data_IF_934510717680
#
_entry.id   IF_934510717680
#
_cell.length_a   1.000
_cell.length_b   1.000
_cell.length_c   1.000
_cell.angle_alpha   90.00
_cell.angle_beta   90.00
_cell.angle_gamma   90.00
#
_symmetry.space_group_name_H-M   'P 1'
#
loop_
_entity.id
_entity.type
_entity.pdbx_description
1 polymer ?
#
# COMPACT_ATOMS: atom_id res chain seq x y z
N UNK A 1 -25.65 -14.83 -10.95
CA UNK A 1 -24.56 -15.68 -12.28
C UNK A 1 -23.51 -15.59 -12.00
N UNK A 2 -22.97 -16.39 -11.89
CA UNK A 2 -20.85 -16.90 -11.90
C UNK A 2 -20.69 -16.14 -13.06
N UNK A 3 -19.84 -15.27 -12.94
CA UNK A 3 -19.08 -14.24 -14.59
C UNK A 3 -17.49 -15.55 -14.95
N UNK A 4 -17.66 -15.11 -16.20
CA UNK A 4 -16.67 -16.07 -17.07
C UNK A 4 -15.82 -15.30 -17.73
N UNK A 5 -14.47 -15.36 -17.27
CA UNK A 5 -13.31 -14.91 -18.50
C UNK A 5 -13.57 -15.73 -19.93
N UNK A 6 -13.51 -14.60 -21.17
CA UNK A 6 -12.70 -15.74 -22.24
C UNK A 6 -12.08 -14.99 -23.25
N UNK A 7 -11.25 -15.80 -23.58
CA UNK A 7 -10.50 -15.33 -24.68
C UNK A 7 -11.14 -15.94 -25.96
N UNK A 8 -11.82 -15.12 -26.86
CA UNK A 8 -12.37 -15.44 -28.41
C UNK A 8 -11.89 -15.37 -29.61
N UNK A 9 -11.86 -15.36 -30.65
CA UNK A 9 -11.40 -14.65 -32.38
C UNK A 9 -12.84 -14.25 -32.32
N UNK A 10 -12.48 -12.92 -33.22
CA UNK A 10 -13.88 -12.57 -34.00
C UNK A 10 -13.84 -13.24 -35.37
N UNK A 11 -14.73 -12.89 -36.02
CA UNK A 11 -14.54 -13.10 -37.55
C UNK A 11 -13.80 -12.82 -38.55
N UNK A 12 -13.22 -11.65 -37.87
CA UNK A 12 -11.84 -10.87 -38.86
C UNK A 12 -10.63 -11.53 -38.43
N UNK A 13 -10.41 -12.33 -37.15
CA UNK A 13 -9.56 -13.04 -36.65
C UNK A 13 -8.61 -12.52 -35.95
N UNK A 14 -9.75 -11.42 -35.20
CA UNK A 14 -8.89 -10.44 -34.22
C UNK A 14 -9.02 -11.34 -32.41
N UNK A 15 -7.91 -11.30 -31.95
CA UNK A 15 -8.30 -11.80 -30.46
C UNK A 15 -9.06 -10.83 -29.40
N UNK A 16 -10.39 -11.03 -29.44
CA UNK A 16 -11.15 -10.27 -28.12
C UNK A 16 -11.64 -11.03 -27.30
N UNK A 17 -10.79 -10.13 -25.66
CA UNK A 17 -11.07 -11.01 -24.68
C UNK A 17 -12.03 -10.22 -23.84
N UNK A 18 -13.01 -10.44 -22.61
CA UNK A 18 -14.22 -9.69 -22.13
C UNK A 18 -14.54 -11.26 -20.68
N UNK A 19 -15.26 -10.68 -20.68
CA UNK A 19 -16.16 -10.88 -19.03
C UNK A 19 -17.97 -11.20 -19.82
N UNK A 20 -18.20 -12.73 -19.67
CA UNK A 20 -19.48 -12.85 -19.89
C UNK A 20 -20.17 -13.69 -18.75
N UNK A 21 -21.46 -13.23 -17.98
CA UNK A 21 -22.35 -13.87 -17.10
C UNK A 21 -22.96 -14.74 -17.59
N UNK A 22 -22.75 -16.19 -17.37
CA UNK A 22 -23.56 -17.58 -17.79
C UNK A 22 -23.66 -18.64 -16.34
N UNK A 23 -24.80 -19.31 -16.02
CA UNK A 23 -24.94 -19.99 -14.87
C UNK A 23 -23.82 -21.37 -15.45
N UNK A 24 -23.36 -21.42 -16.46
CA UNK A 24 -21.98 -22.69 -16.48
C UNK A 24 -21.35 -22.63 -17.52
N UNK A 25 -20.16 -22.88 -17.80
CA UNK A 25 -18.64 -22.38 -18.35
C UNK A 25 -19.65 -23.11 -19.98
N UNK A 26 -20.12 -23.75 -20.52
CA UNK A 26 -21.52 -24.38 -21.43
C UNK A 26 -21.51 -23.31 -21.90
N UNK A 27 -22.61 -22.91 -21.01
CA UNK A 27 -23.66 -21.83 -21.77
C UNK A 27 -22.84 -20.57 -21.63
N UNK A 28 -21.93 -19.91 -21.34
CA UNK A 28 -20.61 -18.79 -21.61
C UNK A 28 -20.03 -19.30 -22.92
N UNK A 29 -19.80 -20.49 -23.26
CA UNK A 29 -19.44 -20.83 -25.05
C UNK A 29 -20.36 -20.61 -25.59
N UNK A 30 -22.08 -21.27 -25.68
CA UNK A 30 -22.85 -21.15 -26.75
C UNK A 30 -23.41 -19.72 -26.77
N UNK A 31 -23.24 -18.87 -25.61
CA UNK A 31 -23.43 -17.14 -25.76
C UNK A 31 -22.37 -16.74 -27.00
N UNK A 32 -21.26 -16.79 -26.33
CA UNK A 32 -19.97 -16.60 -26.91
C UNK A 32 -20.34 -16.97 -28.37
N UNK A 33 -20.62 -17.69 -28.62
CA UNK A 33 -20.65 -18.48 -29.77
C UNK A 33 -21.92 -17.81 -30.97
N UNK A 34 -23.23 -17.51 -30.27
CA UNK A 34 -24.41 -17.28 -30.66
C UNK A 34 -23.46 -15.28 -31.34
N UNK A 35 -23.27 -14.86 -30.21
CA UNK A 35 -22.51 -13.44 -30.68
C UNK A 35 -21.53 -13.41 -31.67
N UNK A 36 -21.23 -14.46 -32.36
CA UNK A 36 -20.11 -14.75 -33.60
C UNK A 36 -18.79 -14.61 -33.32
N UNK A 37 -18.04 -14.92 -32.22
CA UNK A 37 -16.95 -15.27 -31.17
C UNK A 37 -16.81 -16.34 -31.52
N UNK A 38 -15.90 -16.74 -31.87
CA UNK A 38 -15.22 -18.41 -31.54
C UNK A 38 -14.37 -19.01 -30.35
N UNK A 39 -14.64 -19.36 -29.22
CA UNK A 39 -14.32 -19.14 -28.36
C UNK A 39 -13.28 -20.08 -27.51
N UNK A 40 -12.01 -19.44 -27.27
CA UNK A 40 -10.77 -20.45 -27.01
C UNK A 40 -10.30 -20.71 -25.98
N UNK A 41 -10.76 -19.87 -24.86
CA UNK A 41 -10.67 -20.11 -23.24
C UNK A 41 -11.77 -19.64 -22.84
N UNK A 42 -12.46 -19.81 -21.76
CA UNK A 42 -13.63 -19.91 -21.10
C UNK A 42 -13.33 -20.59 -19.88
N UNK A 43 -13.05 -19.60 -18.45
CA UNK A 43 -12.44 -19.78 -17.21
C UNK A 43 -13.37 -18.78 -16.46
N UNK A 44 -13.35 -19.73 -14.97
CA UNK A 44 -14.47 -19.13 -14.42
C UNK A 44 -13.87 -18.25 -13.71
N UNK A 45 -14.75 -16.77 -13.63
CA UNK A 45 -14.00 -16.27 -12.42
C UNK A 45 -13.76 -16.26 -11.18
N UNK A 46 -13.69 -17.39 -10.31
CA UNK A 46 -13.19 -17.85 -9.27
C UNK A 46 -12.10 -17.19 -8.75
N UNK A 47 -12.45 -17.28 -7.24
CA UNK A 47 -11.39 -16.80 -6.30
C UNK A 47 -10.06 -17.66 -6.04
N UNK A 48 -10.54 -19.18 -6.30
CA UNK A 48 -9.41 -20.21 -5.71
C UNK A 48 -9.29 -21.03 -6.92
N UNK A 49 -9.68 -20.88 -8.12
CA UNK A 49 -8.72 -22.21 -8.48
C UNK A 49 -7.53 -21.67 -10.10
N UNK A 50 -6.67 -21.80 -9.15
CA UNK A 50 -4.97 -21.44 -9.91
C UNK A 50 -4.58 -23.01 -10.54
N UNK A 51 -4.08 -23.42 -11.59
CA UNK A 51 -3.74 -24.29 -11.60
C UNK A 51 -2.46 -24.94 -11.01
N UNK A 52 -1.58 -25.64 -10.87
CA UNK A 52 -0.66 -25.92 -10.21
C UNK A 52 0.86 -25.65 -10.99
N UNK A 53 1.62 -24.84 -10.34
CA UNK A 53 2.69 -24.82 -10.99
C UNK A 53 3.21 -23.23 -11.28
N UNK A 54 4.25 -22.93 -10.93
CA UNK A 54 5.48 -21.80 -11.59
C UNK A 54 5.24 -20.89 -12.09
N UNK A 55 4.05 -20.08 -12.47
CA UNK A 55 3.15 -19.44 -13.07
C UNK A 55 2.19 -18.14 -12.26
N UNK A 56 2.03 -19.14 -10.78
CA UNK A 56 1.43 -18.44 -10.45
C UNK A 56 1.75 -17.01 -9.42
N UNK A 57 2.92 -16.44 -9.15
CA UNK A 57 3.55 -15.12 -9.06
C UNK A 57 3.61 -14.27 -9.69
N UNK A 58 3.36 -14.72 -11.20
CA UNK A 58 3.50 -13.59 -11.87
C UNK A 58 1.99 -13.12 -12.68
N UNK A 59 0.94 -14.36 -12.64
CA UNK A 59 -0.60 -14.21 -12.43
C UNK A 59 -1.33 -13.36 -11.35
N UNK A 60 -1.15 -13.35 -10.23
CA UNK A 60 -1.47 -13.12 -9.01
C UNK A 60 -0.97 -11.80 -8.54
N UNK A 61 0.47 -10.90 -9.41
CA UNK A 61 0.99 -9.56 -9.25
C UNK A 61 0.15 -8.84 -10.96
N UNK A 62 -0.19 -9.37 -11.47
CA UNK A 62 -1.43 -9.33 -12.40
C UNK A 62 -2.79 -8.60 -12.41
N UNK A 63 -3.10 -9.13 -11.19
CA UNK A 63 -4.61 -9.34 -10.82
C UNK A 63 -4.82 -7.68 -9.99
N UNK A 64 -3.49 -6.87 -9.73
CA UNK A 64 -3.85 -5.19 -8.93
C UNK A 64 -4.16 -4.33 -9.52
N UNK A 65 -5.18 -3.57 -8.74
CA UNK A 65 -5.50 -2.15 -9.89
C UNK A 65 -4.18 -1.60 -8.17
N UNK A 66 -4.08 -0.61 -9.93
CA UNK A 66 -3.11 0.67 -8.83
C UNK A 66 -3.46 1.46 -7.85
N UNK A 67 -2.76 1.88 -6.85
CA UNK A 67 -3.29 3.03 -5.69
C UNK A 67 -3.94 4.34 -6.41
N UNK A 68 -3.51 4.93 -7.25
CA UNK A 68 -4.08 5.60 -7.84
C UNK A 68 -5.69 5.46 -8.73
N UNK A 69 -5.51 4.50 -9.54
CA UNK A 69 -6.90 4.08 -10.15
C UNK A 69 -8.01 3.95 -9.35
N UNK A 70 -7.41 3.08 -8.09
CA UNK A 70 -8.29 2.56 -6.52
C UNK A 70 -8.90 4.01 -6.28
N UNK A 71 -8.00 5.44 -6.14
CA UNK A 71 -8.32 6.71 -5.58
C UNK A 71 -9.70 7.10 -6.23
N UNK A 72 -9.20 7.06 -7.72
CA UNK A 72 -10.29 6.91 -8.53
C UNK A 72 -11.58 7.06 -8.81
N UNK A 73 -11.83 5.06 -8.51
CA UNK A 73 -12.83 4.32 -8.98
C UNK A 73 -13.35 4.95 -7.68
N UNK A 74 -12.97 4.88 -6.47
CA UNK A 74 -13.74 5.40 -5.14
C UNK A 74 -14.32 6.89 -5.18
N UNK A 75 -13.86 7.43 -5.39
CA UNK A 75 -14.06 8.96 -6.24
C UNK A 75 -15.41 8.61 -6.91
N UNK A 76 -15.20 8.53 -7.90
CA UNK A 76 -16.62 8.19 -8.82
C UNK A 76 -17.35 7.16 -8.15
N UNK A 77 -17.29 6.43 -7.61
CA UNK A 77 -18.38 5.58 -6.80
C UNK A 77 -19.02 6.20 -5.80
N UNK A 78 -18.51 6.76 -5.09
CA UNK A 78 -18.72 7.93 -4.22
C UNK A 78 -19.86 9.26 -4.79
N UNK A 79 -19.47 9.47 -5.58
CA UNK A 79 -20.33 10.49 -6.45
C UNK A 79 -21.35 10.00 -7.17
N UNK A 80 -21.35 8.78 -7.46
CA UNK A 80 -22.82 7.97 -7.82
C UNK A 80 -23.77 7.69 -6.64
N UNK A 81 -23.21 7.08 -5.93
CA UNK A 81 -24.02 6.78 -4.21
C UNK A 81 -24.78 8.25 -3.87
N UNK A 82 -23.72 9.24 -4.04
CA UNK A 82 -24.39 10.43 -3.30
C UNK A 82 -24.88 11.06 -4.82
N UNK A 83 -25.35 11.36 -5.68
CA UNK A 83 -25.83 11.28 -6.80
C UNK A 83 -27.84 10.11 -6.67
N UNK A 84 -27.81 9.21 -5.87
CA UNK A 84 -28.96 8.48 -5.75
C UNK A 84 -28.51 7.47 -6.19
N UNK A 85 -27.36 6.55 -7.03
CA UNK A 85 -27.55 5.31 -7.88
C UNK A 85 -27.54 4.07 -6.79
N UNK A 86 -28.29 3.34 -7.47
CA UNK A 86 -28.41 2.10 -6.58
C UNK A 86 -26.41 1.36 -6.74
N UNK A 87 -26.23 0.69 -5.85
CA UNK A 87 -25.15 -0.44 -6.15
C UNK A 87 -24.76 -1.00 -7.30
N UNK A 88 -25.41 -1.49 -7.93
CA UNK A 88 -25.44 -2.24 -8.87
C UNK A 88 -25.29 -0.85 -10.03
N UNK A 89 -25.74 0.29 -10.55
CA UNK A 89 -25.72 0.60 -11.31
C UNK A 89 -24.37 1.89 -11.16
N UNK A 90 -23.93 2.13 -10.18
CA UNK A 90 -22.92 2.69 -9.97
C UNK A 90 -21.74 1.27 -10.21
N UNK A 91 -21.32 0.25 -9.87
CA UNK A 91 -20.78 -0.53 -10.70
C UNK A 91 -21.01 -0.95 -12.13
N UNK A 92 -21.94 -0.58 -12.81
CA UNK A 92 -21.74 -0.94 -13.98
C UNK A 92 -21.13 0.61 -14.63
N UNK A 93 -21.58 1.74 -14.01
CA UNK A 93 -20.77 2.54 -14.57
C UNK A 93 -19.24 2.42 -14.55
N UNK A 94 -19.09 2.35 -13.31
CA UNK A 94 -17.48 1.88 -12.93
C UNK A 94 -16.21 0.88 -13.83
N UNK A 95 -17.32 -0.32 -14.12
CA UNK A 95 -16.79 -1.23 -15.32
C UNK A 95 -16.78 -0.64 -16.38
N UNK A 96 -17.41 -0.13 -17.05
CA UNK A 96 -17.57 1.16 -18.27
C UNK A 96 -16.15 1.79 -18.36
N UNK A 97 -16.13 2.42 -17.13
CA UNK A 97 -15.12 4.12 -16.74
C UNK A 97 -13.50 3.69 -16.82
N UNK A 98 -13.29 1.77 -16.18
CA UNK A 98 -12.44 1.22 -15.44
C UNK A 98 -11.18 1.32 -16.67
N UNK A 99 -10.02 1.70 -16.75
CA UNK A 99 -9.19 2.33 -17.65
C UNK A 99 -8.13 0.63 -18.00
N UNK A 100 -8.05 0.03 -16.55
CA UNK A 100 -7.63 -1.13 -16.44
C UNK A 100 -8.02 -2.48 -16.49
N UNK A 101 -8.07 -3.67 -17.45
CA UNK A 101 -8.63 -4.80 -17.60
C UNK A 101 -8.69 -5.34 -16.24
N UNK A 102 -7.87 -5.14 -15.44
CA UNK A 102 -7.95 -6.00 -13.80
C UNK A 102 -8.86 -5.48 -13.02
N UNK A 103 -9.11 -3.75 -13.36
CA UNK A 103 -9.66 -3.20 -12.84
C UNK A 103 -11.58 -3.71 -13.09
N UNK A 104 -11.78 -3.60 -14.36
CA UNK A 104 -13.05 -3.97 -14.96
C UNK A 104 -13.16 -5.59 -14.75
N UNK A 105 -12.31 -6.53 -14.55
CA UNK A 105 -12.74 -7.83 -14.20
C UNK A 105 -12.78 -8.12 -12.65
N UNK A 106 -12.47 -7.09 -11.90
CA UNK A 106 -12.63 -7.51 -10.33
C UNK A 106 -13.99 -6.73 -10.57
N UNK A 107 -14.39 -5.60 -10.79
CA UNK A 107 -15.54 -5.03 -10.17
C UNK A 107 -16.18 -5.66 -10.98
N UNK A 108 -16.57 -6.23 -11.97
CA UNK A 108 -17.30 -7.27 -12.68
C UNK A 108 -18.16 -8.66 -11.96
N UNK A 109 -16.90 -8.46 -10.95
CA UNK A 109 -16.95 -10.39 -10.66
C UNK A 109 -17.28 -9.72 -8.81
N UNK A 110 -16.81 -8.55 -7.73
CA UNK A 110 -17.89 -7.84 -7.54
C UNK A 110 -19.47 -7.34 -7.54
N UNK A 111 -19.96 -6.82 -8.63
CA UNK A 111 -20.96 -6.77 -9.25
C UNK A 111 -21.77 -8.44 -9.36
N UNK A 112 -20.82 -9.34 -10.17
CA UNK A 112 -21.94 -10.65 -9.88
C UNK A 112 -22.08 -10.86 -8.67
N UNK A 113 -21.25 -10.76 -7.94
CA UNK A 113 -21.57 -11.07 -6.28
C UNK A 113 -22.90 -10.40 -5.36
N UNK A 114 -22.71 -8.99 -5.67
CA UNK A 114 -23.99 -8.03 -5.27
C UNK A 114 -25.03 -8.66 -5.48
N UNK A 115 -25.18 -8.62 -6.83
CA UNK A 115 -26.37 -9.13 -7.64
C UNK A 115 -27.08 -10.64 -7.05
N UNK A 116 -25.92 -11.76 -6.67
CA UNK A 116 -25.82 -12.88 -6.11
C UNK A 116 -26.51 -12.79 -4.14
N UNK A 117 -26.87 -11.27 -4.02
CA UNK A 117 -27.29 -10.93 -2.97
C UNK A 117 -26.49 -10.94 -1.66
N UNK A 118 -24.98 -10.97 -2.00
CA UNK A 118 -23.87 -10.66 -0.72
C UNK A 118 -23.74 -9.30 -0.78
N UNK A 119 -23.43 -8.67 0.17
CA UNK A 119 -22.50 -7.77 1.02
C UNK A 119 -21.66 -7.14 0.02
N UNK A 120 -21.80 -5.64 -0.48
CA UNK A 120 -20.33 -4.92 -1.27
C UNK A 120 -19.62 -5.35 -0.30
N UNK A 121 -19.04 -5.30 0.70
CA UNK A 121 -18.09 -5.41 1.95
C UNK A 121 -17.29 -7.16 2.15
N UNK A 122 -18.58 -7.75 1.86
CA UNK A 122 -18.29 -9.80 1.37
C UNK A 122 -17.30 -9.61 0.41
N UNK A 123 -18.04 -9.16 -1.10
CA UNK A 123 -17.30 -9.11 -2.12
C UNK A 123 -16.26 -8.68 -2.52
N UNK A 124 -15.54 -7.46 -1.72
CA UNK A 124 -14.84 -6.89 -1.62
C UNK A 124 -13.46 -7.73 -0.63
N UNK A 125 -13.98 -8.63 0.08
CA UNK A 125 -13.23 -9.13 1.15
C UNK A 125 -12.41 -10.64 0.40
N UNK A 126 -13.02 -10.65 -0.54
CA UNK A 126 -12.38 -11.62 -1.74
C UNK A 126 -11.06 -10.77 -2.26
N UNK A 127 -10.93 -10.00 -2.48
CA UNK A 127 -9.64 -8.69 -3.14
C UNK A 127 -9.24 -8.03 -2.05
N UNK A 128 -8.55 -8.91 -1.01
CA UNK A 128 -7.45 -8.52 -0.40
C UNK A 128 -6.40 -7.26 -0.35
N UNK A 129 -5.78 -7.62 -1.64
CA UNK A 129 -4.94 -7.33 -2.15
C UNK A 129 -4.80 -6.17 -2.64
N UNK A 130 -5.87 -6.08 -3.37
CA UNK A 130 -7.22 -4.53 -4.15
C UNK A 130 -7.56 -3.58 -3.34
N UNK A 131 -8.46 -3.93 -2.12
CA UNK A 131 -9.28 -3.46 -1.14
C UNK A 131 -8.69 -4.01 0.19
N UNK A 132 -8.07 -2.68 0.48
CA UNK A 132 -6.99 -2.74 2.29
C UNK A 132 -8.49 -3.12 3.41
N UNK A 133 -7.76 -3.76 4.89
CA UNK A 133 -8.66 -3.98 5.76
C UNK A 133 -9.59 -2.68 6.09
N UNK A 134 -8.97 -1.31 6.25
CA UNK A 134 -9.88 -0.54 6.30
C UNK A 134 -10.54 0.42 5.42
N UNK A 135 -11.14 -0.07 3.63
CA UNK A 135 -11.68 0.09 3.24
C UNK A 135 -12.53 -0.89 3.03
N UNK A 136 -12.78 -1.95 3.53
CA UNK A 136 -13.54 -3.08 3.72
C UNK A 136 -14.28 -2.82 4.82
N UNK A 137 -13.79 -2.61 6.13
CA UNK A 137 -14.52 -2.23 7.02
C UNK A 137 -15.53 -0.74 7.27
N UNK A 138 -14.57 -0.05 6.77
CA UNK A 138 -15.76 1.36 6.12
C UNK A 138 -16.54 1.02 5.16
N UNK A 139 -16.79 0.47 4.09
CA UNK A 139 -17.50 -0.40 3.52
C UNK A 139 -18.70 -0.73 4.17
N UNK A 140 -18.19 -1.95 5.07
CA UNK A 140 -19.21 -2.49 5.92
C UNK A 140 -20.09 -1.77 7.14
N UNK A 141 -19.21 -0.93 7.04
CA UNK A 141 -19.75 -0.05 8.44
C UNK A 141 -21.02 0.66 7.50
N UNK A 142 -21.15 1.55 6.61
CA UNK A 142 -21.77 2.32 5.79
C UNK A 142 -22.66 1.73 5.06
N UNK A 143 -22.63 0.39 5.07
CA UNK A 143 -23.82 -0.71 3.90
C UNK A 143 -24.81 -1.29 5.54
N UNK A 144 -24.10 -1.39 6.85
CA UNK A 144 -24.91 -0.93 8.22
C UNK A 144 -25.55 -0.01 8.51
N UNK A 145 -25.23 0.97 8.50
CA UNK A 145 -25.93 2.45 8.42
C UNK A 145 -26.85 2.92 7.47
N UNK A 146 -26.84 2.24 6.19
CA UNK A 146 -27.43 3.15 5.04
C UNK A 146 -26.55 3.90 4.59
N UNK A 147 -25.76 4.62 5.17
CA UNK A 147 -25.29 5.95 4.98
C UNK A 147 -23.46 5.54 4.14
N UNK A 148 -23.66 4.63 2.70
CA UNK A 148 -22.51 4.37 2.22
C UNK A 148 -22.43 5.17 1.17
N UNK A 149 -22.95 6.35 0.82
CA UNK A 149 -22.71 7.38 -0.15
C UNK A 149 -21.26 8.30 1.05
N UNK A 150 -21.61 9.03 2.08
CA UNK A 150 -20.58 9.25 2.81
C UNK A 150 -19.82 8.80 3.55
N UNK A 151 -20.11 7.82 3.55
CA UNK A 151 -18.52 6.86 3.75
C UNK A 151 -17.49 6.09 3.18
N UNK A 152 -17.71 5.96 1.53
CA UNK A 152 -17.41 6.66 0.21
C UNK A 152 -16.36 7.26 -0.03
N UNK A 153 -17.03 8.98 0.07
CA UNK A 153 -16.76 9.99 -0.21
C UNK A 153 -15.70 10.10 1.15
N UNK A 154 -15.93 10.17 2.51
CA UNK A 154 -14.94 10.27 3.46
C UNK A 154 -13.40 9.13 2.81
N UNK A 155 -13.42 8.08 2.70
CA UNK A 155 -12.80 7.21 1.84
C UNK A 155 -12.14 7.37 0.87
N UNK A 156 -12.43 7.95 -0.25
CA UNK A 156 -12.13 8.94 -1.21
C UNK A 156 -10.90 10.01 -0.70
N UNK A 157 -11.27 10.69 -0.55
CA UNK A 157 -10.77 12.22 0.60
C UNK A 157 -9.56 11.85 1.08
N UNK A 158 -10.16 10.30 1.92
CA UNK A 158 -8.25 9.61 2.68
C UNK A 158 -7.58 9.22 1.62
N UNK A 159 -7.88 8.48 0.54
CA UNK A 159 -7.49 7.92 -0.64
C UNK A 159 -6.42 9.08 -1.03
N UNK A 160 -7.13 9.91 -1.72
CA UNK A 160 -6.59 11.46 -2.72
C UNK A 160 -5.71 11.25 -1.79
N UNK A 161 -5.68 12.35 -0.22
CA UNK A 161 -4.39 12.06 0.15
C UNK A 161 -3.44 11.56 0.35
N UNK A 162 -3.46 10.90 0.63
CA UNK A 162 -2.46 9.58 0.63
C UNK A 162 -1.65 9.49 -0.64
N UNK A 163 -3.04 9.50 -1.81
CA UNK A 163 -2.12 9.66 -2.73
C UNK A 163 -1.48 11.10 -3.12
N UNK A 164 -1.50 12.03 -2.69
CA UNK A 164 -1.04 13.35 -3.11
C UNK A 164 0.69 13.22 -2.06
N UNK A 165 0.04 12.48 -0.78
CA UNK A 165 1.66 12.64 -0.18
C UNK A 165 2.64 11.79 -0.96
N UNK A 166 1.74 10.60 -1.20
CA UNK A 166 3.09 9.62 -1.99
C UNK A 166 3.49 9.84 -3.24
N UNK A 167 3.01 11.00 -3.85
CA UNK A 167 3.74 11.80 -5.44
C UNK A 167 4.57 12.57 -4.71
N UNK A 168 4.43 13.52 -3.80
CA UNK A 168 4.89 14.43 -3.12
C UNK A 168 6.64 13.91 -2.96
N UNK A 169 6.38 12.64 -2.05
CA UNK A 169 7.40 11.72 -1.34
C UNK A 169 8.55 11.39 -2.43
N UNK A 170 7.77 11.20 -3.54
CA UNK A 170 8.52 10.52 -4.61
C UNK A 170 9.64 11.85 -5.53
N UNK A 171 8.59 13.08 -5.65
CA UNK A 171 9.39 13.69 -6.30
C UNK A 171 10.65 14.65 -5.68
N UNK A 172 10.20 14.44 -4.12
CA UNK A 172 11.37 15.00 -3.58
C UNK A 172 12.46 14.05 -3.33
N UNK A 173 12.49 12.75 -3.64
CA UNK A 173 13.38 12.13 -3.88
C UNK A 173 13.98 11.71 -5.48
N UNK A 174 13.60 12.44 -6.30
CA UNK A 174 13.76 12.42 -7.63
C UNK A 174 15.38 13.39 -7.66
N UNK A 175 15.40 14.14 -7.08
CA UNK A 175 16.60 15.39 -7.03
C UNK A 175 17.69 15.01 -6.24
N UNK A 176 17.84 14.74 -5.10
CA UNK A 176 18.84 13.75 -4.60
C UNK A 176 19.37 12.58 -5.22
N UNK A 177 18.49 11.51 -6.22
CA UNK A 177 18.85 10.50 -6.77
C UNK A 177 19.38 11.01 -7.90
N UNK A 178 19.06 12.10 -8.19
CA UNK A 178 19.90 12.25 -9.65
C UNK A 178 20.92 12.88 -9.49
N UNK A 179 21.13 13.95 -8.39
CA UNK A 179 22.52 13.97 -7.80
C UNK A 179 22.85 13.46 -7.37
N UNK A 180 22.99 12.31 -6.69
CA UNK A 180 23.84 11.19 -5.95
C UNK A 180 23.90 10.17 -7.72
N UNK A 181 23.27 10.02 -8.43
CA UNK A 181 23.61 9.12 -9.86
C UNK A 181 25.12 9.66 -10.59
N UNK A 182 24.34 11.40 -10.62
CA UNK A 182 25.59 12.10 -11.50
C UNK A 182 27.29 11.87 -10.88
N UNK A 183 27.18 11.90 -9.45
CA UNK A 183 28.20 12.37 -8.30
C UNK A 183 28.88 11.03 -8.45
N UNK A 184 27.82 9.49 -8.40
CA UNK A 184 28.50 8.51 -8.70
C UNK A 184 29.14 8.13 -9.88
N UNK A 185 28.62 8.09 -10.81
CA UNK A 185 29.23 8.27 -12.38
C UNK A 185 30.51 9.22 -12.66
N UNK A 186 30.27 10.05 -11.75
CA UNK A 186 31.42 11.02 -12.23
C UNK A 186 32.99 10.38 -10.79
N UNK A 187 32.66 10.02 -9.96
CA UNK A 187 33.42 8.80 -9.46
C UNK A 187 34.00 7.62 -9.55
N UNK A 188 33.09 6.96 -10.06
CA UNK A 188 33.45 5.90 -11.67
C UNK A 188 34.07 5.96 -12.50
N UNK A 189 34.14 7.08 -13.12
CA UNK A 189 34.63 7.65 -14.28
C UNK A 189 36.43 8.09 -14.18
N UNK A 190 36.36 8.76 -12.67
CA UNK A 190 37.63 9.53 -11.93
C UNK A 190 38.68 8.00 -11.61
N UNK A 191 37.94 7.01 -11.52
CA UNK A 191 38.89 5.85 -11.13
C UNK A 191 38.81 5.10 -11.86
N UNK A 192 37.97 4.70 -13.20
CA UNK A 192 38.30 3.48 -14.40
C UNK A 192 39.42 4.35 -15.01
N UNK A 193 39.35 5.52 -15.53
CA UNK A 193 40.39 6.45 -16.42
C UNK A 193 41.28 6.68 -15.86
N UNK A 194 41.12 8.22 -14.60
CA UNK A 194 42.13 9.26 -14.24
C UNK A 194 43.51 8.20 -13.32
N UNK A 195 42.65 7.24 -12.64
CA UNK A 195 43.49 7.05 -11.77
C UNK A 195 44.52 5.98 -12.10
N UNK A 196 44.46 5.38 -13.16
CA UNK A 196 45.62 4.67 -13.76
C UNK A 196 46.37 5.12 -14.30
N UNK A 197 45.73 6.66 -15.30
CA UNK A 197 47.10 7.56 -16.22
C UNK A 197 47.61 8.17 -14.68
N UNK A 198 47.53 8.52 -13.55
CA UNK A 198 48.50 8.88 -12.91
C UNK A 198 49.16 8.09 -11.65
N UNK A 199 48.28 6.38 -11.34
CA UNK A 199 49.59 5.95 -11.41
C UNK A 199 50.89 5.12 -12.09
N UNK A 200 50.38 5.41 -13.59
CA UNK A 200 51.72 5.33 -14.51
C UNK A 200 52.68 6.22 -14.22
N UNK A 201 52.73 7.42 -14.58
CA UNK A 201 53.43 8.64 -14.26
C UNK A 201 53.95 8.54 -13.16
N UNK A 202 53.12 8.42 -12.05
CA UNK A 202 54.26 8.05 -10.36
C UNK A 202 55.61 6.87 -10.53
N UNK A 203 54.60 5.52 -11.38
CA UNK A 203 55.81 4.36 -11.35
C UNK A 203 57.15 4.77 -11.97
N UNK A 204 56.76 5.33 -13.43
CA UNK A 204 58.23 5.93 -13.71
C UNK A 204 58.96 6.75 -13.03
N UNK A 205 58.57 7.63 -12.28
CA UNK A 205 58.93 8.63 -11.43
C UNK A 205 59.76 7.96 -10.34
N UNK A 206 59.70 6.92 -10.10
CA UNK A 206 60.00 5.77 -8.75
C UNK A 206 59.69 6.45 -7.49
N UNK A 207 58.62 7.63 -7.54
CA UNK A 207 58.73 7.88 -6.45
C UNK A 207 56.88 6.55 -5.70
N UNK A 208 57.43 7.52 -4.60
CA UNK A 208 56.13 6.57 -3.78
C UNK A 208 55.10 7.76 -3.23
N UNK A 209 54.19 6.77 -3.86
CA UNK A 209 52.82 7.39 -3.73
C UNK A 209 52.22 7.85 -2.65
N UNK A 210 51.57 8.79 -2.53
CA UNK A 210 50.65 9.46 -1.91
C UNK A 210 49.98 8.45 -0.90
N UNK A 211 49.45 8.57 0.68
CA UNK A 211 48.11 7.79 1.69
C UNK A 211 47.40 7.94 0.66
N UNK A 212 46.19 8.76 0.43
CA UNK A 212 45.37 9.00 -0.58
C UNK A 212 45.11 8.16 -1.56
N UNK A 213 46.10 8.36 -2.68
CA UNK A 213 46.51 7.80 -3.96
C UNK A 213 46.19 5.92 -3.58
N UNK A 214 47.00 6.39 -2.66
CA UNK A 214 46.87 4.24 -2.24
C UNK A 214 45.76 3.80 -1.65
N UNK A 215 44.37 4.87 -1.34
CA UNK A 215 43.74 4.04 -1.04
C UNK A 215 42.71 4.32 -1.75
N UNK A 216 43.07 5.20 -2.82
CA UNK A 216 42.18 4.98 -3.79
C UNK A 216 42.31 3.77 -4.80
N UNK A 217 43.55 3.63 -5.29
CA UNK A 217 44.06 2.29 -5.83
C UNK A 217 42.90 1.01 -5.20
N UNK A 218 43.07 0.89 -4.01
CA UNK A 218 43.28 0.18 -3.48
C UNK A 218 41.47 -0.64 -2.90
N UNK A 219 40.65 0.90 -3.44
CA UNK A 219 38.89 0.71 -3.60
C UNK A 219 38.46 0.45 -5.33
N UNK A 220 39.73 1.56 -6.03
CA UNK A 220 39.71 0.45 -7.80
C UNK A 220 39.86 -0.72 -7.86
N UNK A 221 40.79 -1.23 -7.17
CA UNK A 221 41.41 -2.98 -7.73
C UNK A 221 39.96 -3.44 -6.71
N UNK A 222 38.88 -3.13 -5.26
CA UNK A 222 38.45 -4.04 -4.62
C UNK A 222 36.88 -3.48 -5.55
N UNK A 223 36.55 -2.59 -5.86
CA UNK A 223 35.99 -2.39 -7.53
C UNK A 223 35.97 -3.03 -8.86
N UNK A 224 37.33 -3.08 -9.48
CA UNK A 224 37.27 -4.08 -10.30
C UNK A 224 37.91 -5.52 -10.53
N UNK A 225 38.20 -6.04 -9.16
CA UNK A 225 38.36 -7.19 -9.25
C UNK A 225 37.56 -8.09 -7.77
N UNK A 226 36.83 -7.15 -7.42
CA UNK A 226 35.76 -8.20 -6.36
C UNK A 226 34.21 -7.62 -6.31
N UNK A 227 34.03 -6.94 -7.46
CA UNK A 227 32.53 -6.21 -7.59
C UNK A 227 31.93 -7.35 -7.85
N UNK A 228 31.55 -8.31 -8.56
CA UNK A 228 31.16 -9.99 -7.94
C UNK A 228 30.85 -10.71 -7.04
N UNK A 229 31.96 -10.49 -5.72
CA UNK A 229 32.10 -10.73 -4.59
C UNK A 229 31.51 -10.00 -3.73
N UNK A 230 31.74 -8.57 -3.76
CA UNK A 230 30.81 -7.95 -2.85
C UNK A 230 29.02 -7.90 -3.29
N UNK A 231 29.08 -7.65 -4.58
CA UNK A 231 27.32 -8.27 -4.62
C UNK A 231 26.90 -9.69 -4.57
N UNK A 232 27.68 -10.39 -4.47
CA UNK A 232 27.58 -11.73 -4.15
C UNK A 232 27.03 -11.31 -2.53
N UNK A 233 27.90 -10.78 -1.99
CA UNK A 233 28.28 -10.87 -0.75
C UNK A 233 26.84 -9.15 0.03
N UNK A 234 26.47 -8.56 -0.60
CA UNK A 234 25.30 -7.75 -0.83
C UNK A 234 23.90 -8.52 -1.09
N UNK A 235 23.73 -9.46 -1.77
CA UNK A 235 22.99 -10.37 -1.82
C UNK A 235 22.36 -11.37 -0.81
N UNK A 236 23.62 -11.83 -0.73
CA UNK A 236 23.46 -12.72 0.64
C UNK A 236 23.32 -12.45 1.84
N UNK A 237 23.79 -11.00 1.84
CA UNK A 237 22.98 -10.20 3.41
C UNK A 237 21.95 -9.78 3.06
N UNK A 238 21.43 -9.08 1.88
CA UNK A 238 20.26 -9.10 1.70
C UNK A 238 19.16 -10.23 2.20
N UNK A 239 19.71 -10.96 1.53
CA UNK A 239 18.65 -12.42 1.64
C UNK A 239 18.48 -13.29 3.14
N UNK A 240 20.10 -12.57 4.14
CA UNK A 240 20.08 -13.05 5.24
C UNK A 240 18.97 -12.31 6.24
N UNK A 241 18.74 -10.85 5.78
CA UNK A 241 18.30 -10.06 6.47
C UNK A 241 16.87 -10.02 6.32
N UNK A 242 16.33 -10.56 4.86
CA UNK A 242 15.24 -10.64 4.44
C UNK A 242 14.40 -11.91 5.17
N UNK A 243 15.48 -13.01 5.43
CA UNK A 243 15.10 -14.39 6.12
C UNK A 243 14.61 -13.84 7.69
N UNK A 244 16.07 -13.32 8.43
CA UNK A 244 15.52 -13.04 9.53
C UNK A 244 14.33 -11.74 10.24
N UNK A 245 14.06 -11.26 8.79
CA UNK A 245 13.36 -10.58 9.00
C UNK A 245 11.90 -11.32 9.32
N UNK A 246 11.66 -12.20 8.57
CA UNK A 246 10.61 -13.04 8.24
C UNK A 246 10.26 -13.59 9.82
N UNK A 247 11.12 -13.98 11.05
CA UNK A 247 10.84 -14.35 11.88
C UNK A 247 9.84 -13.26 13.11
N UNK A 248 8.79 -13.15 13.19
CA UNK A 248 8.05 -12.09 14.02
C UNK A 248 8.65 -11.46 15.56
N UNK A 249 9.50 -12.76 15.67
CA UNK A 249 10.21 -12.50 17.46
C UNK A 249 11.01 -11.07 16.81
N UNK A 250 11.98 -11.80 15.91
CA UNK A 250 12.74 -10.73 15.23
C UNK A 250 12.80 -9.29 15.13
N UNK A 251 11.32 -9.50 14.04
CA UNK A 251 10.59 -8.74 13.48
C UNK A 251 10.13 -7.37 14.75
N UNK A 252 9.47 -7.87 15.66
CA UNK A 252 8.83 -7.10 16.98
C UNK A 252 10.11 -6.14 17.68
N UNK A 253 11.43 -7.30 17.98
CA UNK A 253 12.45 -6.59 18.42
C UNK A 253 13.43 -5.39 17.93
N UNK A 254 13.03 -5.69 16.06
CA UNK A 254 13.62 -4.77 15.29
C UNK A 254 12.77 -3.52 15.14
N UNK A 255 11.60 -3.62 15.24
CA UNK A 255 10.79 -2.61 15.41
C UNK A 255 10.78 -1.44 16.75
N UNK A 256 10.68 -2.31 17.69
CA UNK A 256 11.09 -1.21 18.81
C UNK A 256 12.47 -0.84 18.97
N UNK A 257 13.42 -1.69 18.61
CA UNK A 257 14.74 -0.87 18.59
C UNK A 257 14.93 0.29 17.47
N UNK A 258 13.92 0.33 16.44
CA UNK A 258 13.62 1.39 15.02
C UNK A 258 13.54 3.02 16.27
N UNK A 259 12.26 2.80 17.03
CA UNK A 259 11.22 3.67 17.56
C UNK A 259 12.27 4.24 18.68
N UNK A 260 13.18 3.76 19.37
CA UNK A 260 13.92 4.10 19.75
C UNK A 260 15.56 5.33 19.38
N UNK A 261 15.77 4.85 18.04
CA UNK A 261 16.35 5.95 17.30
C UNK A 261 15.82 7.42 17.21
N UNK A 262 16.95 8.38 17.52
CA UNK A 262 16.81 9.47 17.67
C UNK A 262 15.75 10.49 16.15
N UNK A 263 16.61 9.68 15.39
CA UNK A 263 16.36 10.51 13.92
C UNK A 263 14.84 9.94 13.74
N UNK A 264 15.09 8.38 13.64
CA UNK A 264 13.95 7.30 12.85
C UNK A 264 12.72 7.17 13.66
N UNK A 265 12.85 6.90 15.23
CA UNK A 265 11.92 6.72 16.13
C UNK A 265 10.58 8.08 15.77
N UNK A 266 10.70 9.20 16.28
CA UNK A 266 9.67 10.20 15.98
C UNK A 266 8.75 9.84 14.09
N UNK A 267 9.61 9.97 13.49
CA UNK A 267 9.20 9.97 12.29
C UNK A 267 8.50 8.67 12.09
N UNK A 268 9.11 7.19 12.79
CA UNK A 268 8.34 5.92 12.11
C UNK A 268 6.49 6.34 13.38
N UNK A 269 6.71 6.77 14.49
CA UNK A 269 5.48 6.94 15.28
C UNK A 269 4.97 7.95 14.98
N UNK A 270 4.89 8.69 14.33
CA UNK A 270 4.24 9.84 13.78
C UNK A 270 3.36 9.38 12.76
N UNK A 271 4.33 8.77 11.31
CA UNK A 271 3.15 8.29 10.39
C UNK A 271 2.28 6.99 10.76
N UNK A 272 2.64 6.32 11.95
CA UNK A 272 1.79 5.13 12.26
C UNK A 272 0.85 5.76 12.80
N UNK A 273 1.19 6.75 13.52
CA UNK A 273 -0.20 7.31 14.70
C UNK A 273 -1.10 8.01 13.79
N UNK A 274 -0.53 8.54 12.76
CA UNK A 274 -1.53 9.65 11.83
C UNK A 274 -1.93 8.75 10.96
N UNK A 275 -1.63 7.09 10.44
CA UNK A 275 -2.89 6.30 9.99
C UNK A 275 -3.64 5.87 10.64
N UNK A 276 -3.28 5.68 12.18
CA UNK A 276 -4.51 5.03 12.96
C UNK A 276 -5.12 6.37 13.32
N UNK A 277 -4.76 7.41 13.87
CA UNK A 277 -6.03 8.26 14.03
C UNK A 277 -6.93 8.58 12.82
N UNK A 278 -6.72 8.80 11.16
CA UNK A 278 -7.07 9.05 10.15
C UNK A 278 -8.06 7.89 10.46
N UNK A 279 -7.87 6.32 10.03
CA UNK A 279 -8.16 5.55 10.01
C UNK A 279 -9.66 5.56 11.16
N UNK A 280 -9.50 5.40 12.78
CA UNK A 280 -10.45 5.63 13.91
C UNK A 280 -11.30 7.06 13.50
N UNK A 281 -10.69 8.08 13.02
CA UNK A 281 -11.33 9.30 12.14
C UNK A 281 -12.67 8.71 11.96
N UNK A 282 -11.90 8.18 10.71
CA UNK A 282 -12.83 8.00 9.52
C UNK A 282 -13.90 6.95 9.67
N UNK A 283 -13.47 5.84 10.62
CA UNK A 283 -14.63 4.48 11.04
C UNK A 283 -15.60 5.51 12.24
N UNK A 284 -14.93 6.15 12.90
CA UNK A 284 -15.68 6.58 13.93
C UNK A 284 -17.03 7.76 13.31
N UNK A 285 -16.29 8.44 12.34
CA UNK A 285 -17.30 9.28 11.58
C UNK A 285 -18.77 8.35 10.72
N UNK A 286 -18.27 7.27 10.44
CA UNK A 286 -18.93 6.23 9.93
C UNK A 286 -20.19 5.38 10.36
N UNK A 287 -20.07 5.92 12.01
CA UNK A 287 -20.79 5.07 12.64
C UNK A 287 -20.10 3.71 13.51
N UNK A 288 -19.13 3.70 12.69
CA UNK A 288 -18.54 2.57 13.76
C UNK A 288 -17.97 2.10 15.13
N UNK A 289 -18.27 1.55 15.67
CA UNK A 289 -18.50 1.45 17.57
C UNK A 289 -16.57 1.47 17.56
N UNK A 290 -16.69 2.02 18.51
CA UNK A 290 -14.87 2.42 19.26
C UNK A 290 -14.20 0.86 19.36
N UNK A 291 -14.99 -0.21 19.54
CA UNK A 291 -14.14 -0.80 19.80
C UNK A 291 -13.54 -1.95 18.43
N UNK A 292 -14.61 -2.04 18.02
CA UNK A 292 -14.41 -2.63 16.00
C UNK A 292 -13.51 -1.29 15.27
N UNK A 293 -13.81 -0.22 15.83
CA UNK A 293 -12.85 0.86 14.98
C UNK A 293 -11.44 0.42 15.57
N UNK A 294 -11.19 0.25 16.57
CA UNK A 294 -9.44 0.10 17.28
C UNK A 294 -8.86 -1.18 16.46
N UNK A 295 -9.96 -2.69 16.47
CA UNK A 295 -9.54 -3.88 15.84
C UNK A 295 -9.30 -3.42 14.42
N UNK A 296 -9.87 -2.25 13.74
CA UNK A 296 -9.39 -2.51 12.38
C UNK A 296 -8.41 -1.15 12.58
N UNK A 297 -7.82 -0.13 13.01
CA UNK A 297 -6.74 0.69 13.23
C UNK A 297 -6.02 -0.36 14.07
N UNK A 298 -5.85 -0.60 14.38
CA UNK A 298 -4.66 -1.93 14.72
C UNK A 298 -4.04 -2.79 13.44
N UNK A 299 -4.82 -2.83 13.38
CA UNK A 299 -4.32 -3.51 11.40
C UNK A 299 -4.03 -2.66 10.44
N UNK A 300 -4.09 -1.41 10.63
CA UNK A 300 -3.08 -0.41 9.77
C UNK A 300 -2.23 -0.12 9.81
N UNK A 301 -1.71 -0.23 11.33
CA UNK A 301 -0.74 0.33 11.99
C UNK A 301 0.37 -0.49 11.93
N UNK A 302 1.77 -0.31 11.11
CA UNK A 302 2.93 -1.18 10.60
C UNK A 302 3.65 -1.58 11.33
N UNK A 303 4.12 -0.54 12.33
CA UNK A 303 4.68 -1.02 13.53
C UNK A 303 4.40 -1.82 14.46
N UNK A 304 4.56 -3.30 14.98
CA UNK A 304 4.41 -4.32 15.81
C UNK A 304 4.40 -3.75 17.26
N UNK A 305 5.02 -2.92 17.68
CA UNK A 305 5.51 -2.83 19.02
C UNK A 305 3.91 -1.67 19.14
N UNK A 306 3.79 -0.76 18.20
CA UNK A 306 2.40 0.24 18.34
C UNK A 306 1.15 -0.34 18.07
N UNK A 307 1.32 -1.33 17.42
CA UNK A 307 0.02 -2.48 16.98
C UNK A 307 -0.41 -3.07 18.29
N UNK A 308 0.96 -3.94 18.89
CA UNK A 308 0.47 -4.09 20.20
C UNK A 308 -0.22 -3.38 21.64
N UNK A 309 0.16 -2.01 21.16
CA UNK A 309 -0.45 -1.06 22.31
C UNK A 309 -1.46 -0.70 21.81
N UNK A 310 -2.08 -0.67 20.54
CA UNK A 310 -3.54 -0.05 20.32
C UNK A 310 -4.34 -1.90 20.79
N UNK A 311 -3.86 -2.64 20.18
CA UNK A 311 -4.69 -4.02 20.65
C UNK A 311 -4.84 -3.92 22.14
N UNK A 312 -3.50 -3.58 23.14
CA UNK A 312 -3.79 -3.38 24.61
C UNK A 312 -5.32 -2.22 25.14
N UNK A 313 -4.94 -1.31 24.42
CA UNK A 313 -5.81 -0.26 24.43
C UNK A 313 -7.05 -0.48 24.03
N UNK A 314 -7.38 -1.54 23.26
CA UNK A 314 -8.83 -1.80 22.56
C UNK A 314 -9.27 -2.62 23.84
N UNK A 315 -8.39 -3.38 24.57
CA UNK A 315 -8.96 -4.93 25.53
C UNK A 315 -9.04 -3.54 26.69
N UNK A 316 -8.48 -2.53 27.32
CA UNK A 316 -8.57 -1.88 28.47
C UNK A 316 -9.94 -0.96 28.38
N UNK A 317 -10.29 -0.25 26.95
CA UNK A 317 -11.18 0.12 26.59
C UNK A 317 -13.01 -0.72 26.93
N UNK A 318 -12.45 -2.17 26.57
CA UNK A 318 -13.25 -3.26 26.55
C UNK A 318 -13.57 -3.33 28.26
N UNK A 319 -12.59 -3.08 28.71
CA UNK A 319 -12.92 -3.13 30.34
C UNK A 319 -13.23 -1.91 31.11
N UNK A 320 -13.58 -0.63 30.27
CA UNK A 320 -14.51 0.47 30.83
C UNK A 320 -13.11 1.62 31.02
N UNK A 321 -12.04 1.46 30.75
CA UNK A 321 -11.04 3.00 30.19
C UNK A 321 -11.06 3.53 29.43
N UNK A 322 -10.90 4.77 29.76
CA UNK A 322 -10.92 5.98 28.19
C UNK A 322 -10.02 5.50 27.40
N UNK A 323 -10.36 5.72 26.37
CA UNK A 323 -9.29 5.90 25.26
C UNK A 323 -8.04 6.37 25.41
N UNK A 324 -8.34 7.72 26.19
CA UNK A 324 -7.06 8.39 26.11
C UNK A 324 -5.96 7.89 27.09
N UNK A 325 -6.79 7.27 28.01
CA UNK A 325 -5.68 6.84 29.58
C UNK A 325 -5.02 5.46 28.70
N UNK A 326 -5.59 4.31 27.98
CA UNK A 326 -5.05 3.43 27.66
C UNK A 326 -4.03 3.63 26.86
N UNK A 327 -4.04 4.69 25.34
CA UNK A 327 -3.43 5.20 24.81
C UNK A 327 -1.96 5.50 25.13
N UNK A 328 -2.13 6.58 25.90
CA UNK A 328 -1.13 7.03 27.37
C UNK A 328 -0.22 6.34 28.21
N UNK A 329 -1.04 5.13 28.43
CA UNK A 329 -0.17 3.92 29.31
C UNK A 329 0.85 3.41 28.40
N UNK A 330 0.83 3.10 27.30
CA UNK A 330 2.00 2.70 26.01
C UNK A 330 3.07 3.88 26.38
N UNK A 331 3.06 5.02 26.56
CA UNK A 331 4.05 5.87 25.62
C UNK A 331 5.10 5.72 25.17
N UNK A 332 4.38 5.24 23.58
CA UNK A 332 4.37 5.01 22.29
C UNK A 332 3.77 6.42 21.09
N UNK A 333 2.54 6.92 21.82
CA UNK A 333 2.08 7.88 20.82
C UNK A 333 2.65 9.04 21.30
N UNK A 334 2.60 10.12 20.26
CA UNK A 334 2.77 11.69 20.74
C UNK A 334 1.81 12.57 21.47
N UNK A 335 2.22 13.27 22.52
CA UNK A 335 1.47 13.91 23.45
C UNK A 335 -0.47 14.39 23.10
N UNK A 336 0.40 15.47 21.74
CA UNK A 336 -0.88 16.13 20.82
C UNK A 336 -1.63 14.70 20.62
N UNK A 337 -1.44 14.46 20.05
CA UNK A 337 -2.67 12.71 19.93
C UNK A 337 -3.31 12.40 21.12
N UNK A 338 -2.58 12.08 22.42
CA UNK A 338 -3.13 11.57 23.04
C UNK A 338 -4.11 12.79 24.11
N UNK A 339 -3.72 14.16 23.82
CA UNK A 339 -4.64 15.40 24.03
C UNK A 339 -5.63 15.56 22.93
N UNK A 340 -5.85 15.56 21.78
CA UNK A 340 -6.95 15.23 20.92
C UNK A 340 -7.78 14.38 21.11
N UNK A 341 -7.38 13.25 21.54
CA UNK A 341 -8.07 11.98 22.36
C UNK A 341 -8.98 12.35 23.43
N UNK A 342 -8.40 13.05 24.18
CA UNK A 342 -8.83 13.28 25.69
C UNK A 342 -9.76 14.38 25.62
N UNK A 343 -9.50 15.15 24.63
CA UNK A 343 -10.68 16.20 24.19
C UNK A 343 -11.86 15.03 23.10
N UNK A 344 -11.51 14.66 22.18
CA UNK A 344 -12.61 14.39 21.82
C UNK A 344 -13.31 13.68 22.49
N UNK A 345 -13.00 12.77 23.53
CA UNK A 345 -14.00 12.11 24.42
C UNK A 345 -14.54 12.70 24.81
N UNK A 346 -13.78 14.04 26.03
CA UNK A 346 -14.70 14.69 27.32
C UNK A 346 -15.95 15.42 25.95
N UNK A 347 -15.47 15.77 24.83
CA UNK A 347 -16.77 16.91 24.16
C UNK A 347 -18.22 15.82 23.44
N UNK A 348 -17.43 14.61 23.53
CA UNK A 348 -18.62 13.67 22.54
C UNK A 348 -18.34 13.92 20.61
N UNK A 349 -16.79 14.51 20.80
CA UNK A 349 -16.32 14.83 19.23
C UNK A 349 -15.47 14.18 18.83
N UNK A 350 -15.22 12.83 19.19
CA UNK A 350 -14.52 11.98 19.21
C UNK A 350 -13.57 11.77 17.56
N UNK A 351 -14.50 11.34 16.74
CA UNK A 351 -14.42 11.39 15.35
C UNK A 351 -13.62 12.15 14.48
N UNK A 352 -14.64 13.62 14.99
CA UNK A 352 -13.75 15.14 14.50
C UNK A 352 -12.22 15.26 14.51
N UNK A 353 -11.83 14.82 16.12
CA UNK A 353 -10.59 15.09 17.12
C UNK A 353 -9.32 14.30 16.83
N UNK A 354 -10.02 12.92 16.22
CA UNK A 354 -9.24 11.61 15.53
C UNK A 354 -8.74 12.50 13.85
N UNK A 355 -9.49 12.92 13.36
CA UNK A 355 -9.65 13.63 11.66
C UNK A 355 -8.70 14.28 12.25
N UNK A 356 -8.30 15.75 13.15
CA UNK A 356 -7.49 16.73 13.34
C UNK A 356 -6.00 16.30 14.12
N UNK A 357 -6.51 14.92 14.53
CA UNK A 357 -4.82 14.10 15.29
C UNK A 357 -3.93 13.67 14.00
N UNK A 358 -4.65 12.93 12.97
CA UNK A 358 -4.58 12.84 11.52
C UNK A 358 -3.31 13.87 11.37
N UNK A 359 -4.09 14.86 10.56
CA UNK A 359 -4.08 15.83 9.81
C UNK A 359 -2.62 16.41 10.33
N UNK A 360 -2.59 17.15 11.80
CA UNK A 360 -1.65 17.10 12.83
C UNK A 360 -0.31 16.72 12.94
N UNK A 361 -0.54 15.20 12.74
CA UNK A 361 0.72 14.08 12.27
C UNK A 361 1.03 14.40 11.00
N UNK A 362 0.38 14.10 9.81
CA UNK A 362 0.65 14.31 8.69
C UNK A 362 1.78 15.42 8.47
N UNK A 363 1.36 16.51 8.61
CA UNK A 363 2.22 18.08 8.32
C UNK A 363 2.99 17.87 9.60
N UNK A 364 2.98 17.38 10.93
CA UNK A 364 4.78 17.68 11.41
C UNK A 364 5.66 16.48 10.92
N UNK A 365 4.93 15.10 10.19
CA UNK A 365 6.09 14.45 9.66
C UNK A 365 6.42 14.66 7.94
N UNK A 366 5.74 15.52 7.56
CA UNK A 366 6.44 15.94 6.50
C UNK A 366 7.08 17.36 6.36
N UNK A 367 7.11 18.16 7.39
CA UNK A 367 8.31 18.73 7.82
C UNK A 367 9.24 18.43 8.56
N UNK A 368 8.95 17.45 8.86
CA UNK A 368 10.33 16.84 9.66
C UNK A 368 11.01 15.75 8.86
N UNK A 369 10.39 15.30 7.13
CA UNK A 369 10.89 14.98 6.48
C UNK A 369 11.59 16.54 5.40
N UNK A 370 10.90 16.94 5.47
CA UNK A 370 11.75 17.94 4.73
C UNK A 370 12.98 18.98 5.20
N UNK A 371 13.37 18.61 6.78
CA UNK A 371 14.11 18.95 7.60
C UNK A 371 15.10 18.18 7.96
N UNK A 372 14.84 16.75 6.79
CA UNK A 372 16.02 15.53 7.15
C UNK A 372 16.65 15.45 4.89
N UNK A 373 15.80 16.52 4.47
CA UNK A 373 16.08 16.45 3.30
C UNK A 373 16.48 17.39 2.44
N UNK A 374 16.38 18.64 3.41
CA UNK A 374 17.15 20.50 2.82
C UNK A 374 18.16 20.42 3.23
#
# INVERSE_FOLDING_TARGET
MPAFSYVAIDADGRTRRGVVEAEAPRQARAGLRSAGLVPLEVAAVDSEAAPPGGRRLFAAARMRIGAGEISLLTRRFAMLLEAGLTIEQCLDALIEQAQGESARRILAAVRAEVLSGQSLAASFDRYPSTFPEIYRALVRAGEHSGELGAVMSNLADYLERRQATRQSAGLALLYPAIVAAVALCIVVGLLTYVVPQVVEVYAQSRQTLPFLTRVLLWASEVLHGKLGYIAAAAVLLALALRWAYRREATKKRWHARLLRLPLVGPLWRGVDTARLASSLGILSAGGVPLLQALAAGARVVRNLALRAAVEEAQQQVREGSTLHRALAGSGLFPPIFIHLVASGEASGRLAHMLGQAGRQQEVENDARVRLLTG
#
